data_IF_574375068524
#
_entry.id   IF_574375068524
#
_cell.length_a   1.000
_cell.length_b   1.000
_cell.length_c   1.000
_cell.angle_alpha   90.00
_cell.angle_beta   90.00
_cell.angle_gamma   90.00
#
_symmetry.space_group_name_H-M   'P 1'
#
loop_
_entity.id
_entity.type
_entity.pdbx_description
1 polymer ?
#
# COMPACT_ATOMS: atom_id res chain seq x y z
N UNK A 1 -5.70 22.89 -4.16
CA UNK A 1 -5.64 22.12 -5.58
C UNK A 1 -4.72 21.35 -5.01
N UNK A 2 -4.70 19.60 -5.28
CA UNK A 2 -3.92 18.84 -5.07
C UNK A 2 -2.79 19.11 -5.32
N UNK A 3 -1.43 19.08 -4.18
CA UNK A 3 -0.01 18.95 -4.33
C UNK A 3 0.38 18.31 -5.54
N UNK A 4 -0.01 16.68 -5.14
CA UNK A 4 0.13 15.54 -5.70
C UNK A 4 -0.71 15.31 -7.03
N UNK A 5 -0.37 14.51 -8.26
CA UNK A 5 -1.39 14.04 -9.32
C UNK A 5 -1.31 12.48 -9.19
N UNK A 6 -2.43 11.74 -9.45
CA UNK A 6 -2.48 10.46 -10.06
C UNK A 6 -1.17 9.48 -10.53
N UNK A 7 -0.65 8.76 -10.46
CA UNK A 7 0.61 8.27 -10.61
C UNK A 7 2.00 8.71 -10.61
N UNK A 8 2.16 9.66 -9.45
CA UNK A 8 3.24 10.65 -8.78
C UNK A 8 4.08 9.60 -8.03
N UNK A 9 5.30 9.34 -7.93
CA UNK A 9 5.99 9.03 -7.01
C UNK A 9 6.09 10.13 -5.87
N UNK A 10 6.18 9.01 -4.30
CA UNK A 10 5.90 10.35 -3.30
C UNK A 10 6.23 9.39 -2.39
N UNK A 11 7.22 9.86 -0.98
CA UNK A 11 7.45 9.75 -0.18
C UNK A 11 6.42 10.27 0.95
N UNK A 12 6.72 9.64 2.22
CA UNK A 12 5.94 9.36 3.13
C UNK A 12 7.30 10.31 4.26
N UNK A 13 6.66 11.17 4.83
CA UNK A 13 7.66 12.59 5.58
C UNK A 13 8.49 11.50 6.95
N UNK A 14 9.19 12.02 7.37
CA UNK A 14 9.96 11.38 8.60
C UNK A 14 9.78 12.65 9.30
N UNK A 15 8.77 12.74 10.44
CA UNK A 15 8.19 13.77 11.24
C UNK A 15 7.84 12.80 12.81
N UNK A 16 7.73 13.56 13.64
CA UNK A 16 7.18 13.43 15.13
C UNK A 16 5.94 13.17 15.11
N UNK A 17 5.57 11.86 15.60
CA UNK A 17 4.07 11.47 15.38
C UNK A 17 3.33 12.39 16.15
N UNK A 18 2.08 13.17 16.38
CA UNK A 18 1.51 13.87 17.27
C UNK A 18 0.52 13.22 17.64
N UNK A 19 0.05 13.58 19.17
CA UNK A 19 -1.23 13.22 19.93
C UNK A 19 -2.45 13.31 18.65
N UNK A 20 -2.51 14.02 18.04
CA UNK A 20 -3.68 14.12 16.58
C UNK A 20 -3.34 12.77 15.93
N UNK A 21 -2.09 12.79 15.21
CA UNK A 21 -1.78 11.63 14.79
C UNK A 21 -2.59 10.51 15.08
N UNK A 22 -1.99 10.17 16.53
CA UNK A 22 -2.57 9.10 16.90
C UNK A 22 -4.09 8.76 17.69
N UNK A 23 -4.67 10.14 17.48
CA UNK A 23 -6.40 9.70 17.81
C UNK A 23 -6.83 9.58 16.62
N UNK A 24 -6.48 10.31 15.13
CA UNK A 24 -7.01 9.81 14.31
C UNK A 24 -6.22 8.54 13.59
N UNK A 25 -5.73 8.24 14.06
CA UNK A 25 -4.94 6.69 13.78
C UNK A 25 -4.37 6.70 11.90
N UNK A 26 -3.75 7.92 11.50
CA UNK A 26 -3.68 8.26 10.13
C UNK A 26 -2.76 8.45 9.37
N UNK A 27 -1.40 8.29 10.68
CA UNK A 27 0.40 8.52 10.91
C UNK A 27 1.17 7.67 11.98
N UNK A 28 1.86 6.73 11.32
CA UNK A 28 2.41 5.72 12.34
C UNK A 28 3.87 5.68 12.11
N UNK A 29 4.35 5.73 13.18
CA UNK A 29 6.37 5.60 12.62
C UNK A 29 6.79 5.01 12.19
N UNK A 30 6.22 3.48 11.85
CA UNK A 30 6.42 2.72 10.41
C UNK A 30 6.02 2.95 9.23
N UNK A 31 5.14 3.79 8.98
CA UNK A 31 5.00 4.53 7.62
C UNK A 31 6.25 5.43 6.86
N UNK A 32 6.95 5.84 8.47
CA UNK A 32 8.30 6.86 7.82
C UNK A 32 8.73 6.84 6.68
N UNK A 33 8.81 7.63 5.73
CA UNK A 33 9.97 6.76 4.35
C UNK A 33 9.72 5.54 3.83
N UNK A 34 8.52 5.36 3.91
CA UNK A 34 8.05 4.18 2.78
C UNK A 34 8.36 5.37 1.48
N UNK A 35 8.19 4.52 0.44
CA UNK A 35 8.02 5.03 -1.23
C UNK A 35 6.91 4.65 -1.73
N UNK A 36 6.20 4.84 -2.41
CA UNK A 36 4.97 4.50 -2.84
C UNK A 36 4.78 5.62 -4.47
N UNK A 37 3.95 5.12 -5.15
CA UNK A 37 2.91 5.90 -6.43
C UNK A 37 1.63 6.28 -5.47
N UNK A 38 1.18 7.54 -5.74
CA UNK A 38 -0.27 7.77 -5.71
C UNK A 38 -1.27 7.37 -6.96
N UNK A 39 -2.21 6.52 -6.11
CA UNK A 39 -3.16 5.81 -6.41
C UNK A 39 -4.29 6.27 -6.79
N UNK A 40 -4.51 7.09 -5.52
CA UNK A 40 -6.28 7.63 -5.77
C UNK A 40 -6.27 8.88 -5.15
N UNK A 41 -7.27 9.89 -4.88
CA UNK A 41 -7.66 10.76 -3.91
C UNK A 41 -8.73 10.51 -3.67
N UNK A 42 -9.17 10.65 -1.71
CA UNK A 42 -10.51 10.84 -1.55
C UNK A 42 -11.19 11.71 -1.02
N UNK A 43 -10.63 12.54 0.02
CA UNK A 43 -11.62 13.74 0.04
C UNK A 43 -9.92 14.92 0.04
N UNK A 44 -10.29 16.06 0.07
CA UNK A 44 -9.41 17.05 0.40
C UNK A 44 -7.90 16.79 0.63
N UNK A 45 -7.93 16.29 1.72
CA UNK A 45 -6.47 16.09 2.29
C UNK A 45 -6.06 14.47 2.13
N UNK A 46 -6.90 13.53 1.65
CA UNK A 46 -6.63 12.03 1.79
C UNK A 46 -6.21 11.70 0.80
N UNK A 47 -4.81 10.93 0.78
CA UNK A 47 -4.43 10.26 -0.81
C UNK A 47 -4.06 8.74 -0.38
N UNK A 48 -4.01 8.22 -0.87
CA UNK A 48 -4.04 6.80 -1.07
C UNK A 48 -2.66 6.49 -2.31
N UNK A 49 -1.93 5.92 -1.28
CA UNK A 49 -0.74 5.55 -1.84
C UNK A 49 -0.07 4.01 -1.69
N UNK A 50 -0.15 3.74 -3.01
CA UNK A 50 0.64 1.92 -3.01
C UNK A 50 1.80 2.28 -3.09
N UNK A 51 2.26 1.31 -2.07
CA UNK A 51 3.34 1.47 -1.69
C UNK A 51 4.52 0.62 -2.44
N UNK A 52 5.44 0.60 -2.14
CA UNK A 52 6.94 -0.23 -2.84
C UNK A 52 6.81 -1.51 -1.85
N UNK A 53 6.83 -2.62 -2.15
CA UNK A 53 7.00 -3.32 -1.11
C UNK A 53 9.05 -3.23 -0.80
N UNK A 54 9.51 -3.06 -1.51
CA UNK A 54 10.84 -2.85 -1.51
C UNK A 54 11.48 -2.27 -0.85
N UNK A 55 10.50 -0.78 -0.56
CA UNK A 55 10.52 0.33 0.57
C UNK A 55 10.55 -0.20 2.08
N UNK A 56 9.76 -1.83 2.18
CA UNK A 56 9.54 -2.28 3.22
C UNK A 56 10.62 -2.44 4.38
N UNK A 57 11.09 -2.43 5.74
CA UNK A 57 11.70 -3.30 6.63
C UNK A 57 11.19 -4.49 6.83
N UNK A 58 12.54 -5.23 7.17
CA UNK A 58 12.56 -6.74 6.44
C UNK A 58 11.23 -7.58 7.63
N UNK A 59 10.49 -7.13 8.62
CA UNK A 59 9.70 -7.33 9.21
C UNK A 59 8.26 -7.05 8.84
N UNK A 60 7.81 -6.50 8.70
CA UNK A 60 6.73 -5.41 7.37
C UNK A 60 6.77 -6.73 6.08
N UNK A 61 8.44 -6.48 5.82
CA UNK A 61 8.14 -7.11 3.75
C UNK A 61 7.52 -8.50 4.36
N UNK A 62 7.97 -9.42 5.01
CA UNK A 62 7.88 -10.93 5.46
C UNK A 62 6.52 -10.83 5.41
N UNK A 63 5.84 -10.36 6.52
CA UNK A 63 4.23 -10.13 7.09
C UNK A 63 3.50 -10.08 5.21
N UNK A 64 4.28 -8.87 5.05
CA UNK A 64 3.53 -8.98 3.48
C UNK A 64 3.36 -10.35 2.73
N UNK A 65 4.42 -10.58 2.84
CA UNK A 65 5.40 -12.23 1.76
C UNK A 65 4.25 -13.57 2.49
N UNK A 66 4.20 -13.77 3.64
CA UNK A 66 3.43 -14.63 4.15
C UNK A 66 1.96 -14.54 3.41
N UNK A 67 1.12 -13.49 4.00
CA UNK A 67 -0.37 -12.83 4.10
C UNK A 67 -0.76 -12.85 2.30
N UNK A 68 0.71 -12.47 1.63
CA UNK A 68 0.20 -12.72 -0.31
C UNK A 68 0.51 -14.26 -0.47
N UNK A 69 0.90 -15.43 0.24
CA UNK A 69 0.93 -16.81 -0.04
C UNK A 69 -0.18 -17.51 0.62
N UNK A 70 -0.83 -16.73 1.83
CA UNK A 70 -2.02 -17.25 2.30
C UNK A 70 -3.27 -16.92 1.03
N UNK A 71 -3.03 -15.74 0.70
CA UNK A 71 -4.25 -15.24 -0.07
C UNK A 71 -4.32 -16.10 -1.25
N UNK A 72 -3.17 -15.94 -1.64
CA UNK A 72 -3.09 -17.41 -2.92
C UNK A 72 -3.40 -18.39 -3.33
N UNK A 73 -3.06 -19.11 -1.80
CA UNK A 73 -3.40 -20.67 -1.26
C UNK A 73 -5.57 -19.92 -1.17
N UNK A 74 -5.44 -19.68 -0.54
CA UNK A 74 -7.65 -19.51 -0.41
C UNK A 74 -7.84 -19.52 -1.88
N UNK A 75 -7.44 -18.22 -2.55
CA UNK A 75 -7.88 -18.12 -3.84
C UNK A 75 -8.06 -19.29 -4.73
N UNK A 76 -6.68 -19.94 -5.06
CA UNK A 76 -6.34 -21.24 -5.26
C UNK A 76 -7.91 -22.28 -4.72
N UNK A 77 -7.94 -22.92 -3.49
CA UNK A 77 -8.51 -23.62 -2.85
C UNK A 77 -10.17 -23.41 -3.52
N UNK A 78 -10.53 -21.84 -3.43
CA UNK A 78 -11.59 -21.39 -3.65
C UNK A 78 -12.23 -21.30 -5.15
N UNK A 79 -11.28 -21.13 -5.65
CA UNK A 79 -11.39 -21.16 -7.48
C UNK A 79 -11.87 -22.27 -8.26
N UNK A 80 -12.92 -22.37 -8.85
CA UNK A 80 -13.54 -23.54 -9.51
C UNK A 80 -12.42 -23.51 -11.06
N UNK A 81 -11.95 -24.88 -11.45
CA UNK A 81 -11.26 -24.88 -12.33
C UNK A 81 -11.48 -24.57 -13.49
N UNK A 82 -12.80 -24.01 -14.04
CA UNK A 82 -12.80 -23.41 -15.42
C UNK A 82 -12.60 -21.92 -14.81
N UNK A 83 -12.32 -21.45 -13.74
CA UNK A 83 -12.36 -20.18 -13.86
C UNK A 83 -10.57 -19.80 -14.17
N UNK A 84 -9.97 -20.79 -13.28
CA UNK A 84 -8.24 -20.96 -13.30
C UNK A 84 -8.13 -21.12 -14.76
N UNK A 85 -8.48 -21.79 -15.55
CA UNK A 85 -8.19 -21.87 -16.97
C UNK A 85 -8.36 -20.52 -17.26
N UNK A 86 -9.05 -19.76 -16.91
CA UNK A 86 -9.18 -18.64 -17.83
C UNK A 86 -7.68 -16.90 -17.67
N UNK A 87 -7.51 -17.37 -16.23
CA UNK A 87 -6.36 -16.89 -16.10
C UNK A 87 -4.98 -17.34 -16.51
N UNK A 88 -3.97 -16.61 -16.78
CA UNK A 88 -2.94 -16.72 -16.80
C UNK A 88 -1.91 -17.07 -15.38
N UNK A 89 -0.64 -18.10 -15.79
CA UNK A 89 -0.26 -17.75 -14.12
C UNK A 89 0.34 -17.03 -13.62
N UNK A 90 0.31 -15.55 -14.32
CA UNK A 90 0.85 -14.60 -13.79
C UNK A 90 -0.25 -14.06 -12.70
N UNK A 91 -1.74 -14.33 -13.92
CA UNK A 91 -2.59 -13.40 -12.87
C UNK A 91 -2.98 -14.55 -11.60
N UNK A 92 -2.71 -15.97 -11.65
CA UNK A 92 -2.88 -16.53 -10.84
C UNK A 92 -1.65 -16.52 -9.33
N UNK A 93 -0.85 -15.67 -9.76
CA UNK A 93 0.35 -15.74 -8.79
C UNK A 93 0.46 -13.68 -8.77
N UNK A 94 -0.85 -13.27 -8.35
CA UNK A 94 -1.05 -11.94 -8.36
C UNK A 94 -0.03 -11.38 -7.08
N UNK A 95 0.04 -10.34 -6.71
CA UNK A 95 0.33 -9.47 -5.80
C UNK A 95 -0.32 -8.49 -5.40
N UNK A 96 -1.07 -8.59 -3.91
CA UNK A 96 -1.71 -7.73 -3.07
C UNK A 96 -1.11 -6.24 -3.23
N UNK A 97 -1.82 -5.31 -3.72
CA UNK A 97 -0.94 -3.76 -3.83
C UNK A 97 -1.14 -3.55 -1.81
N UNK A 98 0.00 -3.27 -1.45
CA UNK A 98 -0.27 -2.34 -0.23
C UNK A 98 -0.86 -1.23 -0.12
N UNK A 99 -1.66 -0.84 0.19
CA UNK A 99 -2.07 0.68 0.08
C UNK A 99 -2.22 1.61 1.40
N UNK A 100 -1.72 2.51 1.39
CA UNK A 100 -1.50 3.30 2.71
C UNK A 100 -3.06 4.65 2.66
N UNK A 101 -3.34 4.71 3.43
CA UNK A 101 -4.28 5.99 3.44
C UNK A 101 -3.45 6.87 4.21
N UNK A 102 -3.07 7.82 3.82
CA UNK A 102 -2.23 9.44 3.99
C UNK A 102 -2.85 10.60 3.81
N UNK A 103 -2.45 11.82 4.72
CA UNK A 103 -2.66 12.98 4.54
C UNK A 103 -1.56 13.17 3.12
N UNK A 104 -1.99 14.10 2.41
CA UNK A 104 -1.13 15.13 1.45
C UNK A 104 -0.40 15.71 1.99
N UNK A 105 -0.47 16.34 3.32
CA UNK A 105 0.39 17.09 3.87
C UNK A 105 1.85 16.07 4.55
N UNK A 106 1.39 15.26 4.78
CA UNK A 106 2.59 13.76 5.01
C UNK A 106 3.47 13.31 3.86
N UNK A 107 3.21 13.98 2.74
CA UNK A 107 3.38 13.76 1.39
C UNK A 107 4.72 14.38 1.03
N UNK A 108 5.90 13.65 0.43
CA UNK A 108 7.22 15.09 -0.32
C UNK A 108 7.35 13.93 -1.89
N UNK A 109 8.25 14.68 -2.34
CA UNK A 109 8.49 14.27 -3.38
C UNK A 109 9.77 13.16 -3.67
N UNK A 110 9.38 11.99 -4.62
CA UNK A 110 10.67 10.86 -3.89
C UNK A 110 11.61 11.25 -5.20
#
# INVERSE_FOLDING_TARGET
MAKFQEGERVRIKVRPVTEEDRKVHMFFEHMQGLEGTVSNHYNKDEVAVEIDLDSLVDIPKDVHRIATERIREKFNENTNEEIKKLLTKDEQKFTPHYVLLVREADLEKA
#
